data_IF_924039596429
#
_entry.id   IF_924039596429
#
_cell.length_a   1.000
_cell.length_b   1.000
_cell.length_c   1.000
_cell.angle_alpha   90.00
_cell.angle_beta   90.00
_cell.angle_gamma   90.00
#
_symmetry.space_group_name_H-M   'P 1'
#
loop_
_entity.id
_entity.type
_entity.pdbx_description
1 polymer ?
#
# COMPACT_ATOMS: atom_id res chain seq x y z
N UNK A 1 11.79 3.47 -61.41
CA UNK A 1 10.90 3.85 -60.01
C UNK A 1 9.49 3.80 -59.53
N UNK A 2 9.09 3.82 -60.47
CA UNK A 2 6.96 3.27 -59.86
C UNK A 2 7.66 2.06 -59.84
N UNK A 3 8.08 1.19 -60.05
CA UNK A 3 8.08 -0.65 -59.37
C UNK A 3 8.64 -0.63 -58.28
N UNK A 4 9.44 0.18 -57.92
CA UNK A 4 10.46 -0.07 -56.91
C UNK A 4 9.34 0.38 -55.68
N UNK A 5 9.02 1.77 -55.94
CA UNK A 5 7.79 2.66 -55.04
C UNK A 5 6.71 1.71 -54.63
N UNK A 6 5.98 0.80 -55.61
CA UNK A 6 4.85 0.43 -55.65
C UNK A 6 5.19 -1.07 -54.57
N UNK A 7 6.69 -1.75 -54.41
CA UNK A 7 7.02 -2.98 -53.83
C UNK A 7 7.01 -2.69 -52.13
N UNK A 8 7.69 -1.25 -51.85
CA UNK A 8 7.83 -0.36 -50.94
C UNK A 8 6.39 -0.51 -50.32
N UNK A 9 5.87 0.12 -50.70
CA UNK A 9 4.15 0.66 -50.27
C UNK A 9 3.54 -0.82 -50.09
N UNK A 10 3.33 -1.61 -51.13
CA UNK A 10 2.78 -2.92 -50.33
C UNK A 10 3.53 -3.62 -49.07
N UNK A 11 4.76 -3.63 -48.70
CA UNK A 11 5.34 -4.18 -48.36
C UNK A 11 5.49 -3.11 -46.58
N UNK A 12 4.98 -1.97 -46.50
CA UNK A 12 4.44 -1.09 -45.66
C UNK A 12 2.74 -1.52 -45.24
N UNK A 13 2.31 -1.49 -46.31
CA UNK A 13 0.75 -2.38 -46.09
C UNK A 13 0.85 -3.29 -45.52
N UNK A 14 1.48 -4.59 -45.55
CA UNK A 14 1.37 -5.70 -45.07
C UNK A 14 1.94 -5.69 -43.72
N UNK A 15 3.45 -4.97 -43.72
CA UNK A 15 3.95 -4.81 -42.05
C UNK A 15 2.57 -4.06 -41.29
N UNK A 16 1.58 -3.21 -41.52
CA UNK A 16 1.00 -2.31 -40.84
C UNK A 16 -0.19 -3.83 -40.79
N UNK A 17 -1.03 -4.27 -41.31
CA UNK A 17 -1.76 -5.26 -41.57
C UNK A 17 -1.25 -6.34 -39.99
N UNK A 18 0.13 -6.83 -40.46
CA UNK A 18 0.41 -7.63 -39.12
C UNK A 18 1.01 -6.87 -37.91
N UNK A 19 1.00 -5.70 -37.88
CA UNK A 19 0.75 -4.66 -36.61
C UNK A 19 -0.76 -4.69 -36.07
N UNK A 20 -1.58 -4.56 -36.73
CA UNK A 20 -2.90 -4.30 -36.19
C UNK A 20 -3.31 -6.13 -35.72
N UNK A 21 -3.07 -5.77 -34.22
CA UNK A 21 -3.04 -7.00 -33.24
C UNK A 21 -4.83 -6.41 -33.38
N UNK A 22 -5.66 -7.41 -33.69
CA UNK A 22 -7.42 -7.82 -33.45
C UNK A 22 -7.69 -7.15 -31.89
N UNK A 23 -8.26 -6.20 -31.40
CA UNK A 23 -8.72 -6.24 -30.39
C UNK A 23 -9.95 -6.81 -29.88
N UNK A 24 -9.72 -8.42 -29.34
CA UNK A 24 -11.30 -8.80 -29.58
C UNK A 24 -11.22 -8.49 -27.94
N UNK A 25 -10.72 -8.36 -26.98
CA UNK A 25 -10.82 -7.80 -25.82
C UNK A 25 -11.84 -7.54 -25.57
N UNK A 26 -13.18 -7.72 -24.94
CA UNK A 26 -13.94 -7.91 -23.99
C UNK A 26 -13.14 -7.25 -23.05
N UNK A 27 -12.67 -6.09 -22.63
CA UNK A 27 -12.13 -5.78 -21.61
C UNK A 27 -13.59 -5.45 -20.99
N UNK A 28 -13.56 -6.86 -19.83
CA UNK A 28 -14.60 -6.56 -18.95
C UNK A 28 -14.28 -5.28 -18.12
N UNK A 29 -15.09 -4.12 -18.12
CA UNK A 29 -14.44 -2.92 -17.36
C UNK A 29 -15.53 -3.86 -16.09
N UNK A 30 -14.69 -4.24 -15.03
CA UNK A 30 -15.30 -4.17 -14.02
C UNK A 30 -16.18 -3.17 -13.67
N UNK A 31 -17.35 -3.28 -13.77
CA UNK A 31 -18.33 -1.89 -13.63
C UNK A 31 -18.17 -1.42 -11.89
N UNK A 32 -17.34 -0.49 -11.74
CA UNK A 32 -17.24 0.34 -10.88
C UNK A 32 -16.23 -0.31 -9.83
N UNK A 33 -15.10 0.26 -9.46
CA UNK A 33 -14.23 -0.66 -8.93
C UNK A 33 -15.23 -1.21 -6.79
N UNK A 34 -14.78 -1.94 -6.88
CA UNK A 34 -14.75 -2.62 -5.74
C UNK A 34 -14.52 -2.31 -4.33
N UNK A 35 -13.80 -0.89 -4.87
CA UNK A 35 -13.44 0.09 -4.15
C UNK A 35 -14.39 0.13 -2.70
N UNK A 36 -14.56 0.35 -1.91
CA UNK A 36 -14.65 0.41 -0.69
C UNK A 36 -14.83 1.84 -0.58
N UNK A 37 -15.85 2.79 -0.42
CA UNK A 37 -15.48 4.27 -0.36
C UNK A 37 -14.52 4.83 0.85
N UNK A 38 -13.78 5.62 0.38
CA UNK A 38 -12.95 6.18 1.63
C UNK A 38 -14.14 6.63 2.65
N UNK A 39 -13.52 5.81 4.05
CA UNK A 39 -14.61 5.98 5.20
C UNK A 39 -14.02 7.19 5.56
N UNK A 40 -14.87 8.52 5.02
CA UNK A 40 -15.18 10.01 5.62
C UNK A 40 -15.58 9.99 7.46
N UNK A 41 -15.61 10.46 7.89
CA UNK A 41 -16.05 10.78 9.39
C UNK A 41 -14.92 10.13 10.45
N UNK A 42 -14.07 10.04 10.38
CA UNK A 42 -13.10 9.42 11.08
C UNK A 42 -12.29 10.46 12.20
N UNK A 43 -12.98 11.29 12.36
CA UNK A 43 -12.74 12.54 13.42
C UNK A 43 -12.10 12.11 14.77
N UNK A 44 -13.32 11.00 15.24
CA UNK A 44 -13.07 10.11 17.03
C UNK A 44 -11.53 9.26 16.31
N UNK A 45 -11.31 8.51 15.42
CA UNK A 45 -9.88 8.36 15.48
C UNK A 45 -9.49 8.94 14.97
N UNK A 46 -8.90 9.82 14.43
CA UNK A 46 -7.61 11.64 14.76
C UNK A 46 -7.79 11.55 15.81
N UNK A 47 -8.55 12.46 16.86
CA UNK A 47 -8.53 12.53 18.43
C UNK A 47 -7.96 11.69 18.97
N UNK A 48 -8.14 10.35 18.65
CA UNK A 48 -7.46 9.21 19.60
C UNK A 48 -5.92 9.24 19.10
N UNK A 49 -5.19 9.09 17.95
CA UNK A 49 -3.96 9.35 17.82
C UNK A 49 -3.37 10.17 18.39
N UNK A 50 -4.26 12.08 18.12
CA UNK A 50 -3.72 12.64 18.78
C UNK A 50 -3.33 13.00 20.15
N UNK A 51 -4.43 12.49 20.91
CA UNK A 51 -4.09 12.29 22.47
C UNK A 51 -3.10 11.31 22.50
N UNK A 52 -3.14 10.08 21.84
CA UNK A 52 -1.67 9.13 21.64
C UNK A 52 -0.27 10.00 21.76
N UNK A 53 -0.34 10.97 20.32
CA UNK A 53 1.22 11.72 20.68
C UNK A 53 1.26 12.52 21.42
N UNK A 54 0.56 13.66 22.48
CA UNK A 54 0.42 14.10 23.36
C UNK A 54 0.69 13.19 24.85
N UNK A 55 0.10 12.39 25.26
CA UNK A 55 0.81 11.61 26.17
C UNK A 55 1.99 11.16 26.11
N UNK A 56 2.42 10.32 25.13
CA UNK A 56 3.39 9.99 24.59
C UNK A 56 4.73 10.67 25.04
N UNK A 57 4.74 11.90 24.24
CA UNK A 57 5.08 13.37 24.26
C UNK A 57 5.65 13.57 26.04
N UNK A 58 4.24 13.41 26.88
CA UNK A 58 4.39 14.22 27.99
C UNK A 58 5.18 13.58 29.02
N UNK A 59 4.90 12.04 28.92
CA UNK A 59 5.37 10.97 29.52
C UNK A 59 6.51 10.38 29.04
N UNK A 60 8.29 10.34 28.98
CA UNK A 60 8.63 9.87 28.18
C UNK A 60 9.46 8.12 29.27
N UNK A 61 8.77 8.05 30.23
CA UNK A 61 9.05 7.59 31.12
C UNK A 61 8.36 6.28 31.26
N UNK A 62 6.77 6.28 30.74
CA UNK A 62 6.13 5.05 30.45
C UNK A 62 6.48 4.26 28.99
N UNK A 63 6.58 5.16 27.89
CA UNK A 63 7.15 4.62 27.01
C UNK A 63 8.72 4.56 26.51
N UNK A 64 9.18 3.71 27.30
CA UNK A 64 10.50 3.19 26.92
C UNK A 64 10.87 2.49 25.55
N UNK A 65 12.31 2.27 25.70
CA UNK A 65 12.79 1.90 24.25
C UNK A 65 12.56 0.66 23.99
N UNK A 66 12.71 -0.31 25.00
CA UNK A 66 12.16 -1.39 25.49
C UNK A 66 10.92 -1.43 24.94
N UNK A 67 9.83 -1.16 25.61
CA UNK A 67 8.55 -1.09 24.78
C UNK A 67 8.42 -0.60 23.60
N UNK A 68 8.71 0.00 22.68
CA UNK A 68 8.82 0.57 21.96
C UNK A 68 9.51 -0.77 20.69
N UNK A 69 10.08 -1.16 21.16
CA UNK A 69 10.98 -2.60 20.39
C UNK A 69 9.88 -3.51 20.55
N UNK A 70 8.90 -3.41 21.42
CA UNK A 70 8.28 -4.69 21.54
C UNK A 70 6.75 -4.70 20.63
N UNK A 71 6.49 -3.59 20.85
CA UNK A 71 5.46 -2.67 19.45
C UNK A 71 6.33 -3.02 18.14
N UNK A 72 6.96 -2.84 18.02
CA UNK A 72 7.57 -2.76 16.68
C UNK A 72 7.75 -4.19 16.52
N UNK A 73 7.93 -5.06 17.04
CA UNK A 73 8.18 -6.61 16.79
C UNK A 73 6.66 -7.29 16.72
N UNK A 74 6.42 -7.08 17.71
CA UNK A 74 4.41 -7.54 17.57
C UNK A 74 3.83 -7.22 15.74
N UNK A 75 4.26 -5.85 15.72
CA UNK A 75 3.59 -5.23 14.49
C UNK A 75 4.42 -6.35 13.21
N UNK A 76 5.76 -6.76 13.25
CA UNK A 76 6.64 -7.50 12.36
C UNK A 76 6.14 -9.10 12.45
N UNK A 77 5.71 -9.37 13.23
CA UNK A 77 5.12 -10.64 13.47
C UNK A 77 4.04 -10.69 12.75
N UNK A 78 2.99 -9.74 12.76
CA UNK A 78 1.86 -9.55 11.77
C UNK A 78 2.04 -9.68 10.06
N UNK A 79 3.13 -9.00 10.13
CA UNK A 79 4.04 -9.10 8.68
C UNK A 79 3.99 -10.14 8.23
N UNK A 80 4.91 -10.86 9.23
CA UNK A 80 5.76 -12.44 9.13
C UNK A 80 4.31 -13.69 8.41
N UNK A 81 2.91 -13.34 9.45
CA UNK A 81 2.04 -14.03 9.29
C UNK A 81 1.41 -14.21 7.97
N UNK A 82 1.05 -12.52 7.51
CA UNK A 82 0.85 -12.02 5.83
C UNK A 82 1.89 -12.68 5.19
N UNK A 83 2.84 -12.87 5.00
CA UNK A 83 3.81 -13.51 3.88
C UNK A 83 3.74 -15.15 3.95
N UNK A 84 3.36 -15.56 5.32
CA UNK A 84 3.56 -17.03 5.34
C UNK A 84 1.99 -17.87 4.83
N UNK A 85 1.21 -16.80 4.92
CA UNK A 85 -0.19 -17.35 4.79
C UNK A 85 -0.93 -17.12 3.43
N UNK A 86 -0.71 -16.13 2.99
CA UNK A 86 -0.68 -15.51 1.58
C UNK A 86 -2.60 -15.15 2.03
N UNK A 87 -2.69 -14.22 2.46
CA UNK A 87 -4.26 -14.16 2.63
C UNK A 87 -4.66 -13.53 1.71
N UNK A 88 -5.82 -13.55 1.77
CA UNK A 88 -7.28 -13.06 0.37
C UNK A 88 -7.00 -11.56 0.99
N UNK A 89 -7.58 -10.75 -0.06
CA UNK A 89 -7.81 -9.07 -0.03
C UNK A 89 -8.73 -8.58 0.93
N UNK A 90 -9.31 -9.29 1.41
CA UNK A 90 -10.60 -9.47 2.27
C UNK A 90 -10.28 -9.95 3.60
N UNK A 91 -9.25 -10.26 3.98
CA UNK A 91 -8.84 -10.76 5.50
C UNK A 91 -9.06 -9.62 6.19
N UNK A 92 -9.30 -9.58 7.65
CA UNK A 92 -8.95 -8.65 8.68
C UNK A 92 -7.51 -8.89 9.01
N UNK A 93 -6.28 -9.87 9.25
CA UNK A 93 -5.44 -9.38 9.29
C UNK A 93 -4.58 -8.40 8.59
N UNK A 94 -5.60 -7.89 7.29
CA UNK A 94 -4.84 -6.03 7.09
C UNK A 94 -5.42 -5.01 7.76
N UNK A 95 -6.53 -5.20 8.81
CA UNK A 95 -7.19 -4.36 9.48
C UNK A 95 -6.03 -4.54 10.50
N UNK A 96 -5.91 -5.52 10.74
CA UNK A 96 -4.96 -5.82 12.51
C UNK A 96 -3.66 -5.26 11.83
N UNK A 97 -3.03 -5.37 10.43
CA UNK A 97 -1.99 -4.56 10.48
C UNK A 97 -1.76 -3.05 10.76
N UNK A 98 -2.88 -2.76 9.69
CA UNK A 98 -3.08 -1.10 9.49
C UNK A 98 -3.55 -0.65 11.08
N UNK A 99 -4.03 -1.50 11.64
CA UNK A 99 -4.55 -0.85 13.14
C UNK A 99 -3.14 -0.71 13.86
N UNK A 100 -2.63 -1.76 14.26
CA UNK A 100 -1.27 -1.70 14.92
C UNK A 100 -0.02 -0.75 14.49
N UNK A 101 0.29 -0.42 12.71
CA UNK A 101 0.59 0.82 12.44
C UNK A 101 0.52 2.03 12.90
N UNK A 102 -0.73 2.31 12.63
CA UNK A 102 -1.37 3.39 12.98
C UNK A 102 -1.38 4.11 14.02
N UNK A 103 -1.36 2.89 15.46
CA UNK A 103 -1.94 3.30 16.66
C UNK A 103 0.21 3.47 17.32
N UNK A 104 1.06 2.88 16.85
CA UNK A 104 2.18 2.87 16.77
C UNK A 104 3.26 4.24 16.39
N UNK A 105 2.23 4.66 15.57
CA UNK A 105 2.82 5.86 14.86
C UNK A 105 2.95 7.08 15.63
N UNK A 106 2.00 7.91 16.37
CA UNK A 106 2.23 8.61 17.34
C UNK A 106 2.89 8.43 18.37
N UNK A 107 3.24 7.36 18.84
CA UNK A 107 4.54 6.80 20.07
C UNK A 107 5.84 6.68 19.05
N UNK A 108 6.45 6.50 17.93
CA UNK A 108 7.39 7.03 17.11
C UNK A 108 7.58 8.54 17.03
N UNK A 109 6.24 9.08 16.62
CA UNK A 109 6.59 10.05 16.25
C UNK A 109 6.95 11.26 17.29
N UNK A 110 6.25 11.23 18.23
CA UNK A 110 6.79 11.55 19.92
C UNK A 110 8.86 11.49 20.39
N UNK A 111 8.78 10.37 19.65
CA UNK A 111 10.13 10.20 20.42
C UNK A 111 11.55 11.34 19.62
N UNK A 112 12.52 11.83 19.97
CA UNK A 112 13.63 12.34 19.89
C UNK A 112 14.44 11.83 18.61
N UNK A 113 14.95 10.16 18.80
CA UNK A 113 15.27 9.84 18.05
C UNK A 113 14.16 8.78 17.32
N UNK A 114 13.99 8.70 16.34
CA UNK A 114 12.84 7.35 15.48
C UNK A 114 13.59 6.35 15.34
N UNK A 115 12.48 5.22 15.41
CA UNK A 115 13.37 4.25 15.23
C UNK A 115 13.35 3.82 14.12
N UNK A 116 14.41 3.27 12.76
CA UNK A 116 14.29 3.06 11.49
C UNK A 116 13.53 2.14 11.23
N UNK A 117 13.12 1.08 12.03
CA UNK A 117 12.81 -0.66 11.79
C UNK A 117 11.30 -0.18 11.65
N UNK A 118 10.14 0.91 12.24
CA UNK A 118 9.21 0.90 11.92
C UNK A 118 9.10 1.60 10.57
N UNK A 119 9.94 2.08 9.75
CA UNK A 119 9.30 2.53 8.68
C UNK A 119 9.70 1.64 7.15
N UNK A 120 10.27 0.48 8.00
CA UNK A 120 10.72 -0.53 6.76
C UNK A 120 9.04 -1.84 6.37
N UNK A 121 8.35 -1.54 7.51
CA UNK A 121 6.88 -1.67 7.33
C UNK A 121 5.98 -1.63 6.29
N UNK A 122 6.63 0.26 6.16
CA UNK A 122 5.90 0.43 4.70
C UNK A 122 6.67 0.33 3.47
N UNK A 123 8.12 0.11 3.10
CA UNK A 123 8.67 0.03 2.21
C UNK A 123 9.04 -1.35 1.55
#
# INVERSE_FOLDING_TARGET
MKKKLSITLLGIIILYGLLLIPDNSTINIEIEGNSTPFIWDQDERWDFLESKFTEAKADKEIITPGVIEALISDLFSIVDEIENREPKPDDVIFDELLLSFFELAPVIGAQDVQNPEFFEVYN
#
